data_IF_016681707246
#
_entry.id   IF_016681707246
#
_cell.length_a   1.000
_cell.length_b   1.000
_cell.length_c   1.000
_cell.angle_alpha   90.00
_cell.angle_beta   90.00
_cell.angle_gamma   90.00
#
_symmetry.space_group_name_H-M   'P 1'
#
loop_
_entity.id
_entity.type
_entity.pdbx_description
1 polymer ?
#
# COMPACT_ATOMS: atom_id res chain seq x y z
N UNK A 1 0.36 11.81 0.74
CA UNK A 1 1.21 11.17 1.95
C UNK A 1 0.27 10.86 2.90
N UNK A 2 -0.01 9.63 3.57
CA UNK A 2 -0.54 9.21 4.89
C UNK A 2 0.76 9.19 5.84
N UNK A 3 0.34 9.32 7.54
CA UNK A 3 1.43 9.16 8.33
C UNK A 3 0.22 9.01 9.47
N UNK A 4 0.37 7.58 9.91
CA UNK A 4 -0.64 6.63 10.86
C UNK A 4 0.29 6.32 11.81
N UNK A 5 0.01 7.33 13.25
CA UNK A 5 0.50 6.55 14.53
C UNK A 5 -0.55 5.40 15.17
N UNK A 6 -0.20 4.61 15.41
CA UNK A 6 -0.50 3.26 16.28
C UNK A 6 -0.47 3.32 17.68
N UNK A 7 -1.78 2.74 18.29
CA UNK A 7 -1.31 2.78 20.07
C UNK A 7 -0.55 1.76 20.46
N UNK A 8 0.42 1.45 19.93
CA UNK A 8 1.67 0.72 20.12
C UNK A 8 2.80 1.33 20.16
N UNK A 9 2.55 2.90 19.54
CA UNK A 9 3.94 3.66 19.72
C UNK A 9 4.56 3.34 17.87
N UNK A 10 4.23 2.40 17.41
CA UNK A 10 4.84 2.72 15.88
C UNK A 10 4.33 4.02 14.87
N UNK A 11 5.08 4.05 14.27
CA UNK A 11 4.96 5.00 12.75
C UNK A 11 4.73 4.69 11.83
N UNK A 12 4.12 4.57 10.69
CA UNK A 12 3.96 3.83 9.46
C UNK A 12 2.79 4.79 8.74
N UNK A 13 3.28 4.44 7.66
CA UNK A 13 2.31 5.52 6.44
C UNK A 13 2.65 4.89 5.07
N UNK A 14 1.83 5.37 4.27
CA UNK A 14 2.30 5.25 2.36
C UNK A 14 1.94 7.01 1.83
N UNK A 15 2.67 6.55 0.43
CA UNK A 15 2.90 7.44 -0.28
C UNK A 15 2.40 7.61 -1.66
N UNK A 16 2.13 8.41 -2.50
CA UNK A 16 1.62 8.21 -3.35
C UNK A 16 1.16 9.59 -3.98
N UNK A 17 1.90 10.10 -5.32
CA UNK A 17 1.82 11.18 -6.15
C UNK A 17 0.21 11.72 -6.76
N UNK A 18 -0.49 10.26 -6.65
CA UNK A 18 -1.81 10.79 -7.34
C UNK A 18 -3.10 10.90 -6.10
N UNK A 19 -3.52 12.33 -6.41
CA UNK A 19 -4.89 12.94 -5.68
C UNK A 19 -5.94 11.86 -5.77
N UNK A 20 -6.04 11.72 -4.45
CA UNK A 20 -7.26 11.13 -4.14
C UNK A 20 -9.01 11.30 -4.58
N UNK A 21 -9.58 11.10 -5.67
CA UNK A 21 -10.84 11.44 -6.18
C UNK A 21 -12.04 10.78 -5.67
N UNK A 22 -11.56 9.61 -4.65
CA UNK A 22 -13.23 8.27 -4.31
C UNK A 22 -13.98 8.55 -5.46
N UNK A 23 -13.59 7.68 -6.25
CA UNK A 23 -14.38 7.33 -7.49
C UNK A 23 -14.49 5.72 -7.67
N UNK A 24 -14.01 4.38 -6.73
CA UNK A 24 -14.33 3.92 -6.54
C UNK A 24 -13.47 2.74 -7.78
N UNK A 25 -12.31 3.20 -8.03
CA UNK A 25 -11.76 2.72 -8.95
C UNK A 25 -10.11 2.18 -8.19
N UNK A 26 -9.15 1.95 -9.08
CA UNK A 26 -7.90 1.81 -8.98
C UNK A 26 -7.32 2.50 -9.75
N UNK A 27 -5.94 2.81 -9.29
CA UNK A 27 -4.88 3.83 -9.84
C UNK A 27 -3.53 3.27 -9.99
N UNK A 28 -2.80 3.06 -11.29
CA UNK A 28 -1.92 3.01 -11.61
C UNK A 28 -0.57 3.78 -10.84
N UNK A 29 0.03 3.35 -9.80
CA UNK A 29 1.30 4.04 -9.54
C UNK A 29 2.42 3.04 -9.46
N UNK A 30 3.80 3.31 -10.76
CA UNK A 30 4.81 2.79 -10.22
C UNK A 30 5.54 3.63 -8.87
N UNK A 31 5.24 4.61 -8.20
CA UNK A 31 5.98 5.73 -7.22
C UNK A 31 5.17 5.34 -5.74
N UNK A 32 4.33 4.54 -5.67
CA UNK A 32 3.48 4.21 -4.37
C UNK A 32 4.31 3.28 -3.78
N UNK A 33 4.74 3.79 -2.45
CA UNK A 33 5.16 2.94 -1.16
C UNK A 33 4.56 2.65 -0.20
N UNK A 34 4.87 2.22 0.88
CA UNK A 34 4.63 1.92 2.23
C UNK A 34 5.75 2.53 2.93
N UNK A 35 5.59 2.77 3.82
CA UNK A 35 6.78 2.63 4.72
C UNK A 35 6.71 2.85 6.33
N UNK A 36 7.67 2.67 7.28
CA UNK A 36 8.13 2.69 8.50
C UNK A 36 9.09 3.78 8.94
N UNK A 37 8.40 4.40 9.82
CA UNK A 37 9.56 5.29 10.75
C UNK A 37 9.82 5.09 11.86
N UNK A 38 8.87 4.28 12.57
CA UNK A 38 8.76 4.68 14.64
C UNK A 38 8.89 2.94 14.26
N UNK A 39 9.74 2.11 14.69
CA UNK A 39 9.45 0.31 15.26
C UNK A 39 9.49 0.29 16.94
N UNK A 40 9.00 -0.02 18.04
CA UNK A 40 9.98 -0.31 18.87
C UNK A 40 11.13 -1.14 18.72
N UNK A 41 10.96 -2.24 17.88
CA UNK A 41 11.69 -3.31 18.08
C UNK A 41 13.20 -2.85 16.93
N UNK A 42 13.37 -1.49 17.22
CA UNK A 42 14.83 -0.83 16.83
C UNK A 42 15.11 -1.14 15.16
N UNK A 43 13.86 -1.98 14.20
CA UNK A 43 14.10 -1.94 12.88
C UNK A 43 14.34 -0.68 12.26
N UNK A 44 14.99 -0.50 11.43
CA UNK A 44 15.47 0.65 11.00
C UNK A 44 13.86 1.28 9.60
N UNK A 45 14.02 2.56 9.56
CA UNK A 45 12.57 2.87 9.11
C UNK A 45 12.98 2.53 7.75
N UNK A 46 12.13 1.53 7.04
CA UNK A 46 12.19 0.78 5.58
C UNK A 46 10.93 1.41 4.91
N UNK A 47 11.43 1.37 3.55
CA UNK A 47 10.36 1.90 2.60
C UNK A 47 10.32 0.62 2.10
N UNK A 48 8.74 0.08 1.57
CA UNK A 48 8.28 -1.06 0.73
C UNK A 48 7.86 -0.07 -0.27
N UNK A 49 8.65 -0.59 -1.42
CA UNK A 49 8.42 -0.10 -3.43
C UNK A 49 7.07 -0.89 -3.35
N UNK A 50 5.78 -0.51 -4.50
CA UNK A 50 5.42 -1.18 -4.78
C UNK A 50 5.91 -2.60 -6.05
N UNK A 51 4.88 -3.65 -6.08
CA UNK A 51 5.22 -4.95 -6.72
C UNK A 51 5.03 -4.31 -8.17
N UNK A 52 6.29 -4.25 -9.12
CA UNK A 52 6.16 -4.46 -10.21
C UNK A 52 5.00 -4.72 -11.27
N UNK A 53 4.78 -6.09 -10.30
CA UNK A 53 3.24 -6.95 -11.53
C UNK A 53 2.08 -6.81 -11.00
N UNK A 54 2.03 -5.21 -10.21
CA UNK A 54 0.65 -5.16 -9.03
C UNK A 54 0.24 -3.16 -9.10
N UNK A 55 1.17 -3.00 -9.76
CA UNK A 55 1.28 -1.41 -10.38
C UNK A 55 -0.18 -1.35 -10.52
N UNK A 56 -0.96 -1.58 -11.49
CA UNK A 56 -2.06 -1.03 -11.97
C UNK A 56 -3.26 -1.49 -10.98
N UNK A 57 -2.70 -1.77 -9.90
CA UNK A 57 -3.88 -1.87 -8.32
C UNK A 57 -3.23 -1.39 -7.07
N UNK A 58 -2.07 -0.22 -7.71
CA UNK A 58 -1.48 0.07 -6.58
C UNK A 58 -2.44 0.94 -5.36
N UNK A 59 -2.65 1.49 -5.62
CA UNK A 59 -3.66 2.62 -5.40
C UNK A 59 -5.01 2.27 -5.18
N UNK A 60 -6.22 2.12 -4.14
CA UNK A 60 -7.71 2.24 -4.85
C UNK A 60 -8.28 3.76 -3.90
N UNK A 61 -9.02 3.91 -4.68
CA UNK A 61 -9.50 5.51 -4.21
C UNK A 61 -11.45 4.65 -3.86
N UNK A 62 -11.49 3.95 -3.13
CA UNK A 62 -12.98 3.77 -2.50
C UNK A 62 -13.91 5.36 -1.90
N UNK A 63 -14.89 5.35 -1.78
CA UNK A 63 -15.75 6.68 -1.78
C UNK A 63 -16.28 6.50 -0.42
N UNK A 64 -16.47 5.75 0.31
CA UNK A 64 -16.20 5.83 1.93
C UNK A 64 -14.94 5.43 2.95
N UNK A 65 -14.04 5.03 2.35
CA UNK A 65 -12.60 4.94 3.19
C UNK A 65 -11.62 5.92 2.77
N UNK A 66 -10.61 6.13 3.59
CA UNK A 66 -9.61 6.99 3.65
C UNK A 66 -8.92 5.79 1.82
N UNK A 67 -7.11 6.33 1.76
CA UNK A 67 -6.60 6.11 1.06
C UNK A 67 -6.62 4.54 1.02
N UNK A 68 -6.30 3.55 0.04
CA UNK A 68 -5.86 2.04 0.04
C UNK A 68 -5.00 2.18 -0.37
N UNK A 69 -3.59 1.11 0.17
CA UNK A 69 -2.51 1.24 -0.70
C UNK A 69 -2.03 -0.22 -1.16
N UNK A 70 -2.08 -0.33 -2.29
CA UNK A 70 -1.89 -1.80 -2.75
C UNK A 70 -3.54 -1.96 -3.13
N UNK A 71 -3.62 -3.15 -3.87
CA UNK A 71 -5.07 -3.66 -4.50
C UNK A 71 -5.28 -5.37 -4.14
N UNK A 72 -6.78 -5.38 -3.73
CA UNK A 72 -6.95 -6.73 -3.50
C UNK A 72 -6.82 -7.65 -4.97
N UNK A 73 -6.44 -7.15 -6.20
CA UNK A 73 -7.07 -7.58 -7.69
C UNK A 73 -6.42 -8.42 -8.21
N UNK A 74 -4.56 -8.54 -7.92
CA UNK A 74 -3.89 -9.94 -8.16
C UNK A 74 -3.41 -10.79 -7.33
N UNK A 75 -3.79 -11.75 -6.50
CA UNK A 75 -3.21 -12.97 -6.45
C UNK A 75 -2.61 -13.47 -7.27
N UNK A 76 -1.41 -13.52 -7.64
CA UNK A 76 -1.46 -14.65 -8.74
C UNK A 76 -1.38 -15.81 -7.95
N UNK A 77 -2.61 -16.67 -8.58
CA UNK A 77 -3.23 -17.69 -8.16
C UNK A 77 -1.82 -18.96 -8.25
N UNK A 78 -1.12 -18.92 -7.39
CA UNK A 78 -0.45 -19.96 -7.01
C UNK A 78 -1.62 -21.33 -7.37
N UNK A 79 -1.23 -21.16 -8.91
CA UNK A 79 -1.98 -22.82 -9.28
C UNK A 79 -0.75 -24.10 -8.20
N UNK A 80 -1.18 -24.48 -7.39
CA UNK A 80 -0.70 -25.83 -7.10
C UNK A 80 -0.84 -26.71 -8.37
N UNK A 81 0.22 -26.75 -8.93
CA UNK A 81 0.82 -28.17 -9.34
C UNK A 81 0.81 -29.27 -8.38
N UNK A 82 -0.03 -29.72 -8.25
CA UNK A 82 -0.02 -31.35 -8.04
C UNK A 82 -0.04 -32.27 -9.43
N UNK A 83 1.53 -32.89 -9.61
CA UNK A 83 1.78 -33.58 -9.99
C UNK A 83 3.05 -34.02 -9.28
#
# INVERSE_FOLDING_TARGET
MTIIPSTTNYLFGGYTPISWISDNSHRNDSKEFLFTLINLHNIKSTKYPVDPRQRGCAVYHHRDDGPIFGGFGYFPRFRSHNG
#
